data_IF_397368203996
#
_entry.id   IF_397368203996
#
_cell.length_a   1.000
_cell.length_b   1.000
_cell.length_c   1.000
_cell.angle_alpha   90.00
_cell.angle_beta   90.00
_cell.angle_gamma   90.00
#
_symmetry.space_group_name_H-M   'P 1'
#
loop_
_entity.id
_entity.type
_entity.pdbx_description
1 polymer ?
#
# COMPACT_ATOMS: atom_id res chain seq x y z
N UNK A 1 37.95 29.89 -1.07
CA UNK A 1 38.41 29.53 0.16
C UNK A 1 37.70 30.24 0.66
N UNK A 2 36.98 29.99 1.61
CA UNK A 2 36.99 28.95 3.04
C UNK A 2 35.95 28.30 2.55
N UNK A 3 36.25 27.43 3.82
CA UNK A 3 35.70 26.00 3.96
C UNK A 3 34.59 26.04 4.59
N UNK A 4 33.43 25.42 4.26
CA UNK A 4 31.88 25.19 4.72
C UNK A 4 32.16 23.69 5.12
N UNK A 5 32.00 23.45 6.82
CA UNK A 5 31.94 22.47 7.54
C UNK A 5 31.13 21.25 7.20
N UNK A 6 30.85 19.88 7.62
CA UNK A 6 30.18 18.75 6.82
C UNK A 6 28.79 18.53 8.74
N UNK A 7 28.24 18.18 8.34
CA UNK A 7 27.23 18.43 9.23
C UNK A 7 26.62 16.96 9.07
N UNK A 8 27.37 16.00 9.56
CA UNK A 8 26.89 14.72 9.81
C UNK A 8 25.48 14.06 10.89
N UNK A 9 24.38 14.27 10.45
CA UNK A 9 22.94 13.78 11.07
C UNK A 9 23.28 12.33 11.30
N UNK A 10 23.34 11.91 12.43
CA UNK A 10 23.11 10.42 12.88
C UNK A 10 21.52 10.20 13.08
N UNK A 11 21.04 9.52 12.15
CA UNK A 11 19.58 8.84 12.12
C UNK A 11 19.77 7.62 13.08
N UNK A 12 19.45 7.77 14.45
CA UNK A 12 19.63 6.27 15.02
C UNK A 12 18.32 5.28 14.95
N UNK A 13 18.92 4.27 14.75
CA UNK A 13 18.40 3.05 14.09
C UNK A 13 17.35 2.97 15.58
N UNK A 14 16.21 2.53 14.85
CA UNK A 14 14.97 1.54 16.20
C UNK A 14 14.88 0.32 15.93
N UNK A 15 15.22 -0.72 16.89
CA UNK A 15 14.56 -1.92 16.60
C UNK A 15 13.53 -2.03 17.16
N UNK A 16 13.24 -2.67 16.36
CA UNK A 16 11.41 -3.47 16.80
C UNK A 16 11.46 -4.58 16.86
N UNK A 17 10.93 -5.25 18.13
CA UNK A 17 11.09 -6.47 18.66
C UNK A 17 10.55 -7.51 17.81
N UNK A 18 11.90 -8.95 17.41
CA UNK A 18 11.27 -10.19 17.12
C UNK A 18 9.95 -10.80 18.09
N UNK A 19 9.04 -10.99 17.81
CA UNK A 19 8.12 -11.67 18.52
C UNK A 19 7.40 -13.50 17.92
N UNK A 20 8.44 -14.31 18.97
CA UNK A 20 8.82 -15.86 18.40
C UNK A 20 7.49 -15.92 18.95
N UNK A 21 6.72 -16.13 17.60
CA UNK A 21 5.40 -17.14 17.67
C UNK A 21 5.62 -18.65 17.79
N UNK A 22 5.47 -19.26 18.67
CA UNK A 22 5.85 -20.98 19.19
C UNK A 22 4.24 -21.35 18.30
N UNK A 23 4.55 -22.04 17.07
CA UNK A 23 3.78 -23.36 16.75
C UNK A 23 4.19 -24.72 17.35
N UNK A 24 3.78 -24.89 18.43
CA UNK A 24 3.36 -26.50 18.49
C UNK A 24 2.44 -26.86 17.93
N UNK A 25 2.60 -27.75 16.82
CA UNK A 25 2.15 -28.97 15.77
C UNK A 25 2.23 -30.06 16.35
N UNK A 26 0.85 -30.75 16.49
CA UNK A 26 0.40 -31.94 17.22
C UNK A 26 0.52 -32.84 16.28
N UNK A 27 0.86 -33.32 16.04
CA UNK A 27 1.49 -35.34 15.17
C UNK A 27 0.34 -35.44 15.44
N UNK A 28 -0.61 -36.24 14.11
CA UNK A 28 -0.95 -37.33 14.65
C UNK A 28 -0.51 -38.86 15.02
N UNK A 29 -0.91 -39.67 15.72
CA UNK A 29 -0.51 -40.86 15.67
C UNK A 29 -0.65 -41.61 14.70
N UNK A 30 0.23 -42.29 13.84
CA UNK A 30 0.15 -43.30 12.62
C UNK A 30 -0.10 -44.79 13.39
N UNK A 31 -1.30 -45.62 12.90
CA UNK A 31 -1.14 -46.80 13.49
C UNK A 31 -0.37 -48.04 13.05
N UNK A 32 0.89 -48.28 13.39
CA UNK A 32 1.69 -49.48 12.97
C UNK A 32 0.70 -51.08 12.43
N UNK A 33 -0.03 -51.07 11.23
CA UNK A 33 0.03 -52.10 10.82
C UNK A 33 0.77 -52.88 10.61
N UNK A 34 0.91 -54.39 11.44
CA UNK A 34 2.17 -55.47 10.85
C UNK A 34 2.27 -55.62 9.31
N UNK A 35 3.94 -55.63 9.12
CA UNK A 35 4.11 -56.34 7.90
C UNK A 35 3.31 -57.30 7.36
N UNK A 36 2.66 -57.76 6.45
CA UNK A 36 2.09 -58.61 5.98
C UNK A 36 3.14 -59.13 4.78
N UNK A 37 4.14 -60.34 5.17
CA UNK A 37 5.67 -61.03 4.25
C UNK A 37 4.90 -61.25 2.87
N UNK A 38 5.69 -60.42 1.79
CA UNK A 38 4.95 -61.03 0.44
C UNK A 38 6.18 -61.64 -0.24
N UNK A 39 5.91 -62.74 -1.18
CA UNK A 39 6.50 -63.69 -1.31
C UNK A 39 7.67 -62.90 -2.71
N UNK A 40 8.35 -63.27 -3.06
CA UNK A 40 9.33 -62.92 -4.03
C UNK A 40 8.78 -63.64 -5.43
N UNK A 41 8.08 -62.79 -5.78
CA UNK A 41 7.70 -62.61 -7.53
C UNK A 41 7.57 -61.35 -8.08
N UNK A 42 8.93 -61.14 -8.74
CA UNK A 42 9.33 -59.64 -10.11
C UNK A 42 11.03 -59.60 -9.90
N UNK A 43 11.78 -60.10 -9.89
CA UNK A 43 13.30 -59.93 -10.42
C UNK A 43 13.48 -59.66 -11.53
N UNK A 44 12.54 -60.30 -12.85
CA UNK A 44 12.35 -59.86 -14.17
C UNK A 44 12.18 -58.92 -14.62
N UNK A 45 10.94 -58.28 -13.83
CA UNK A 45 9.79 -57.27 -13.88
C UNK A 45 10.61 -56.01 -13.74
N UNK A 46 11.21 -55.85 -12.31
CA UNK A 46 11.96 -54.92 -12.01
C UNK A 46 13.51 -54.33 -12.72
N UNK A 47 13.85 -55.92 -13.45
CA UNK A 47 15.54 -55.60 -14.43
C UNK A 47 14.90 -54.70 -15.56
N UNK A 48 13.66 -55.05 -16.32
CA UNK A 48 13.32 -54.80 -17.72
C UNK A 48 12.84 -53.04 -17.28
N UNK A 49 12.29 -53.32 -16.33
CA UNK A 49 11.90 -51.21 -15.52
C UNK A 49 13.29 -50.54 -16.20
N UNK A 50 14.04 -51.15 -14.73
CA UNK A 50 15.43 -50.65 -14.66
C UNK A 50 16.53 -50.01 -16.35
N UNK A 51 16.02 -50.68 -17.15
CA UNK A 51 16.58 -50.39 -18.65
C UNK A 51 16.18 -49.21 -19.25
N UNK A 52 14.95 -49.38 -18.52
CA UNK A 52 13.77 -48.05 -19.70
C UNK A 52 14.08 -46.88 -19.03
N UNK A 53 14.48 -47.12 -17.38
CA UNK A 53 14.23 -45.71 -17.07
C UNK A 53 15.71 -45.07 -17.05
N UNK A 54 16.75 -46.30 -17.05
CA UNK A 54 18.08 -45.39 -17.56
C UNK A 54 18.45 -45.17 -18.74
N UNK A 55 17.14 -45.53 -19.89
CA UNK A 55 17.51 -44.79 -21.48
C UNK A 55 16.15 -43.63 -21.31
N UNK A 56 14.85 -43.46 -20.59
CA UNK A 56 14.46 -42.09 -20.36
C UNK A 56 15.12 -41.42 -19.77
N UNK A 57 16.25 -41.10 -18.98
CA UNK A 57 16.62 -40.80 -18.14
C UNK A 57 18.27 -40.08 -18.79
N UNK A 58 18.39 -40.92 -19.68
CA UNK A 58 19.64 -41.07 -20.91
C UNK A 58 19.09 -39.71 -21.72
N UNK A 59 17.94 -40.06 -22.57
CA UNK A 59 17.12 -39.12 -23.33
C UNK A 59 17.48 -38.23 -22.82
N UNK A 60 16.54 -37.73 -21.76
CA UNK A 60 16.57 -36.19 -20.79
C UNK A 60 17.85 -35.56 -21.15
N UNK A 61 19.19 -36.33 -21.17
CA UNK A 61 20.60 -35.66 -20.90
C UNK A 61 20.80 -35.59 -22.36
N UNK A 62 20.21 -35.82 -23.65
CA UNK A 62 20.72 -35.89 -24.75
C UNK A 62 22.14 -36.94 -25.16
N UNK A 63 22.10 -38.16 -24.16
CA UNK A 63 22.48 -39.32 -24.36
C UNK A 63 21.64 -40.41 -24.88
N UNK A 64 20.56 -40.48 -25.34
CA UNK A 64 20.02 -41.52 -25.38
C UNK A 64 20.62 -42.59 -26.91
N UNK A 65 21.32 -41.72 -27.61
CA UNK A 65 22.05 -42.74 -28.75
C UNK A 65 23.38 -43.56 -28.08
N UNK A 66 23.78 -43.35 -26.80
CA UNK A 66 24.66 -44.28 -25.83
C UNK A 66 24.05 -45.01 -25.22
N UNK A 67 23.71 -46.36 -25.87
CA UNK A 67 23.65 -47.75 -25.38
C UNK A 67 24.47 -48.49 -24.34
N UNK A 68 25.75 -48.21 -25.06
CA UNK A 68 27.04 -48.60 -23.68
C UNK A 68 26.67 -47.83 -22.53
N UNK A 69 26.20 -46.82 -21.94
CA UNK A 69 25.85 -46.04 -21.19
C UNK A 69 24.60 -47.11 -20.42
N UNK A 70 23.76 -47.43 -20.97
CA UNK A 70 22.60 -47.93 -20.34
C UNK A 70 23.04 -49.66 -20.06
N UNK A 71 23.65 -50.16 -20.45
CA UNK A 71 24.56 -51.36 -20.05
C UNK A 71 25.19 -51.24 -19.01
N UNK A 72 25.61 -50.33 -18.53
CA UNK A 72 26.26 -50.05 -16.79
C UNK A 72 25.55 -50.28 -15.68
N UNK A 73 26.13 -50.76 -15.05
CA UNK A 73 25.58 -50.73 -13.43
C UNK A 73 25.44 -49.57 -13.05
N UNK A 74 24.36 -49.56 -12.39
CA UNK A 74 23.39 -48.24 -11.63
C UNK A 74 25.10 -47.38 -11.04
N UNK A 75 25.83 -47.76 -10.47
CA UNK A 75 26.41 -46.60 -10.55
C UNK A 75 27.82 -45.98 -11.19
N UNK A 76 28.11 -46.98 -11.98
CA UNK A 76 28.72 -46.66 -13.16
C UNK A 76 28.20 -45.23 -14.35
N UNK A 77 26.33 -45.78 -14.18
CA UNK A 77 25.81 -44.91 -15.19
C UNK A 77 25.38 -44.08 -14.26
N UNK A 78 25.16 -43.45 -12.99
CA UNK A 78 25.21 -42.35 -12.00
C UNK A 78 26.26 -42.22 -12.14
N UNK A 79 27.20 -41.90 -12.13
CA UNK A 79 29.09 -41.12 -12.30
C UNK A 79 28.71 -40.53 -13.54
N UNK A 80 28.17 -41.43 -14.91
CA UNK A 80 28.66 -41.12 -16.34
C UNK A 80 27.49 -39.97 -16.52
N UNK A 81 26.09 -39.60 -15.89
CA UNK A 81 25.43 -38.84 -15.74
C UNK A 81 25.90 -37.67 -14.94
N UNK A 82 26.70 -38.25 -13.38
CA UNK A 82 27.00 -36.23 -13.34
C UNK A 82 28.11 -36.47 -13.51
N UNK A 83 29.04 -37.02 -14.30
CA UNK A 83 30.39 -36.35 -15.20
C UNK A 83 29.82 -35.63 -16.23
N UNK A 84 28.20 -35.89 -16.58
CA UNK A 84 27.63 -35.48 -18.14
C UNK A 84 27.82 -33.87 -17.50
N UNK A 85 26.86 -33.58 -16.50
CA UNK A 85 25.98 -32.49 -15.50
C UNK A 85 27.56 -31.92 -15.41
N UNK A 86 28.29 -32.26 -14.07
CA UNK A 86 29.35 -31.77 -13.50
C UNK A 86 29.41 -30.20 -13.76
N UNK A 87 29.72 -29.86 -15.65
CA UNK A 87 29.75 -28.64 -15.84
C UNK A 87 28.67 -27.14 -16.07
N UNK A 88 27.76 -28.31 -15.86
CA UNK A 88 26.46 -27.59 -16.16
C UNK A 88 25.30 -26.59 -15.38
N UNK A 89 25.75 -25.65 -15.31
CA UNK A 89 25.03 -24.76 -13.95
C UNK A 89 23.54 -24.77 -14.19
N UNK A 90 22.78 -25.14 -15.14
CA UNK A 90 21.62 -25.17 -15.33
C UNK A 90 20.78 -27.07 -14.81
N UNK A 91 22.03 -27.76 -14.11
CA UNK A 91 21.58 -29.06 -13.92
C UNK A 91 22.32 -28.69 -12.47
N UNK A 92 22.45 -27.89 -11.68
CA UNK A 92 23.11 -28.26 -10.50
C UNK A 92 22.43 -29.39 -9.23
N UNK A 93 21.28 -28.94 -9.63
CA UNK A 93 20.57 -30.10 -8.44
C UNK A 93 20.56 -31.80 -9.01
N UNK A 94 20.38 -32.02 -9.80
CA UNK A 94 20.83 -33.45 -10.76
C UNK A 94 22.29 -33.65 -10.10
N UNK A 95 23.27 -32.43 -10.32
CA UNK A 95 24.89 -32.91 -9.76
C UNK A 95 24.78 -33.67 -8.48
N UNK A 96 24.09 -32.89 -7.52
CA UNK A 96 24.35 -32.89 -6.20
C UNK A 96 23.57 -33.93 -6.10
N UNK A 97 22.52 -34.48 -6.74
CA UNK A 97 21.90 -35.77 -6.34
C UNK A 97 22.61 -37.25 -6.76
N UNK A 98 22.85 -37.03 -7.99
CA UNK A 98 23.95 -38.02 -8.56
C UNK A 98 25.55 -38.27 -7.36
N UNK A 99 26.01 -37.50 -6.94
CA UNK A 99 26.66 -36.96 -6.06
C UNK A 99 26.56 -37.68 -5.12
N UNK A 100 25.24 -37.67 -4.29
CA UNK A 100 25.20 -37.80 -3.18
C UNK A 100 24.41 -39.52 -3.09
N UNK A 101 24.13 -40.00 -4.71
CA UNK A 101 23.66 -41.60 -4.82
C UNK A 101 25.21 -42.13 -4.62
N UNK A 102 26.19 -42.16 -5.64
CA UNK A 102 27.65 -42.51 -5.41
C UNK A 102 28.77 -42.78 -4.48
N UNK A 103 28.33 -41.62 -3.82
CA UNK A 103 28.43 -41.17 -2.58
C UNK A 103 28.11 -41.95 -1.16
N UNK A 104 27.36 -42.61 -1.28
CA UNK A 104 26.36 -43.33 -0.18
C UNK A 104 28.01 -44.44 0.66
N UNK A 105 27.03 -44.88 1.57
CA UNK A 105 28.44 -46.14 2.19
C UNK A 105 27.82 -47.72 1.34
N UNK A 106 29.27 -48.40 1.23
CA UNK A 106 28.92 -49.54 0.37
C UNK A 106 28.04 -50.33 0.54
N UNK A 107 26.84 -50.02 2.05
CA UNK A 107 25.87 -50.75 1.82
C UNK A 107 24.25 -50.58 1.31
N UNK A 108 24.67 -49.14 0.99
CA UNK A 108 23.46 -48.12 0.70
C UNK A 108 23.50 -48.24 -0.68
N UNK A 109 24.88 -47.92 -1.09
CA UNK A 109 25.12 -47.33 -3.08
C UNK A 109 24.25 -47.91 -3.74
N UNK A 110 23.80 -49.08 -4.07
CA UNK A 110 23.15 -49.53 -5.17
C UNK A 110 22.04 -49.26 -5.20
N UNK A 111 21.79 -49.51 -3.65
CA UNK A 111 19.99 -48.58 -3.56
C UNK A 111 19.84 -47.54 -4.12
N UNK A 112 20.71 -46.36 -3.28
CA UNK A 112 21.27 -45.37 -3.85
C UNK A 112 21.15 -44.71 -5.44
N UNK A 113 21.28 -45.59 -5.88
CA UNK A 113 21.63 -45.39 -7.26
C UNK A 113 20.69 -45.83 -8.16
N UNK A 114 20.07 -46.72 -7.41
CA UNK A 114 19.38 -47.39 -8.37
C UNK A 114 17.32 -46.09 -7.94
N UNK A 115 17.54 -45.79 -6.92
CA UNK A 115 16.75 -44.85 -6.45
C UNK A 115 17.06 -43.06 -6.94
N UNK A 116 18.21 -42.65 -7.32
CA UNK A 116 18.25 -41.71 -7.80
C UNK A 116 17.96 -42.11 -9.42
N UNK A 117 18.22 -43.42 -10.32
CA UNK A 117 17.81 -43.66 -11.53
C UNK A 117 16.30 -43.64 -11.89
N UNK A 118 15.45 -43.79 -10.60
CA UNK A 118 14.10 -44.25 -10.89
C UNK A 118 12.83 -42.91 -10.02
N UNK A 119 13.66 -42.06 -9.43
CA UNK A 119 12.82 -41.08 -8.81
C UNK A 119 13.89 -39.75 -8.53
N UNK A 120 15.19 -39.81 -7.95
CA UNK A 120 15.71 -38.75 -8.02
C UNK A 120 15.78 -37.73 -8.52
N UNK A 121 16.22 -38.49 -9.71
CA UNK A 121 16.56 -37.43 -11.30
C UNK A 121 16.05 -36.73 -11.87
N UNK A 122 14.31 -37.17 -11.69
CA UNK A 122 13.41 -36.46 -11.99
C UNK A 122 13.12 -35.26 -10.93
N UNK A 123 13.23 -35.81 -9.67
CA UNK A 123 12.96 -34.34 -8.77
C UNK A 123 13.44 -33.52 -8.36
N UNK A 124 14.67 -33.91 -9.11
CA UNK A 124 16.38 -32.64 -8.96
C UNK A 124 15.52 -31.71 -10.16
N UNK A 125 15.53 -32.44 -11.31
CA UNK A 125 15.04 -31.81 -12.68
C UNK A 125 13.89 -30.79 -12.46
N UNK A 126 12.74 -31.08 -11.83
CA UNK A 126 11.60 -30.34 -11.13
C UNK A 126 12.10 -29.35 -10.35
N UNK A 127 12.90 -29.76 -9.45
CA UNK A 127 13.11 -28.55 -8.13
C UNK A 127 14.25 -27.60 -9.01
N UNK A 128 15.14 -27.40 -10.12
CA UNK A 128 15.68 -26.91 -11.08
C UNK A 128 14.95 -25.90 -11.75
N UNK A 129 13.44 -26.58 -12.83
CA UNK A 129 12.92 -25.86 -13.64
C UNK A 129 11.88 -24.92 -12.53
N UNK A 130 11.42 -25.15 -11.08
CA UNK A 130 10.84 -24.58 -10.32
C UNK A 130 11.87 -23.26 -9.70
N UNK A 131 13.29 -23.31 -9.86
CA UNK A 131 14.11 -22.38 -9.13
C UNK A 131 14.17 -21.32 -9.94
N UNK A 132 14.26 -21.71 -11.14
CA UNK A 132 14.67 -21.25 -12.35
C UNK A 132 13.15 -20.41 -12.47
N UNK A 133 12.00 -20.88 -12.52
CA UNK A 133 10.81 -20.04 -12.72
C UNK A 133 10.62 -19.00 -11.43
N UNK A 134 10.94 -19.34 -10.16
CA UNK A 134 10.94 -18.25 -9.46
C UNK A 134 11.79 -17.48 -9.61
N UNK A 135 13.57 -17.51 -10.09
CA UNK A 135 14.09 -16.41 -10.51
C UNK A 135 13.59 -15.55 -11.14
N UNK A 136 13.23 -16.01 -12.43
CA UNK A 136 12.26 -15.41 -13.82
C UNK A 136 11.31 -14.79 -12.82
N UNK A 137 10.41 -15.03 -12.51
CA UNK A 137 9.16 -14.29 -11.52
C UNK A 137 10.11 -13.10 -10.66
N UNK A 138 10.83 -13.57 -10.10
CA UNK A 138 11.49 -12.47 -9.07
C UNK A 138 12.18 -11.21 -9.55
N UNK A 139 13.07 -11.47 -11.44
CA UNK A 139 13.38 -10.32 -12.32
C UNK A 139 12.29 -10.06 -12.60
N UNK A 140 11.36 -10.37 -13.21
CA UNK A 140 10.17 -9.60 -13.86
C UNK A 140 9.30 -8.87 -12.45
N UNK A 141 9.28 -9.26 -11.25
CA UNK A 141 8.62 -8.49 -10.71
C UNK A 141 9.61 -7.26 -10.04
N UNK A 142 10.80 -7.41 -9.90
CA UNK A 142 11.72 -6.31 -9.68
C UNK A 142 11.64 -5.83 -10.69
N UNK A 143 11.76 -6.12 -11.87
CA UNK A 143 11.48 -4.78 -12.85
C UNK A 143 10.35 -4.42 -12.92
N UNK A 144 9.18 -4.99 -12.66
CA UNK A 144 7.69 -4.02 -13.06
C UNK A 144 7.88 -3.23 -11.60
N UNK A 145 8.17 -3.69 -10.32
CA UNK A 145 8.12 -2.51 -9.23
C UNK A 145 9.20 -1.41 -9.57
N UNK A 146 10.21 -1.47 -10.33
CA UNK A 146 11.31 -0.79 -10.61
C UNK A 146 10.46 0.57 -11.68
N UNK A 147 10.03 0.15 -12.26
CA UNK A 147 9.27 0.26 -13.20
C UNK A 147 8.01 1.96 -12.75
N UNK A 148 7.17 0.96 -12.28
CA UNK A 148 6.14 1.41 -11.84
C UNK A 148 6.35 2.94 -10.51
N UNK A 149 7.65 2.52 -9.71
CA UNK A 149 8.77 3.51 -8.89
C UNK A 149 8.62 5.03 -9.79
N UNK A 150 9.14 4.63 -10.95
CA UNK A 150 9.60 5.80 -11.81
C UNK A 150 8.25 6.71 -11.87
N UNK A 151 6.88 6.31 -12.05
CA UNK A 151 5.99 7.39 -11.69
C UNK A 151 5.27 7.51 -10.44
N UNK A 152 5.81 7.06 -9.66
CA UNK A 152 5.36 7.55 -7.67
C UNK A 152 4.29 5.83 -7.62
N UNK A 153 4.45 5.13 -8.17
CA UNK A 153 3.30 4.17 -7.99
C UNK A 153 3.94 2.75 -7.27
N UNK A 154 3.05 2.85 -6.01
CA UNK A 154 3.48 1.14 -5.44
C UNK A 154 3.06 0.17 -5.74
N UNK A 155 3.81 -0.14 -6.49
CA UNK A 155 3.52 -2.55 -6.80
C UNK A 155 3.04 -3.10 -6.12
N UNK A 156 1.44 -3.24 -5.92
CA UNK A 156 1.00 -4.19 -5.45
C UNK A 156 0.82 -5.81 -5.71
N UNK A 157 0.02 -6.78 -5.43
CA UNK A 157 0.26 -8.00 -6.23
C UNK A 157 -0.69 -8.05 -7.32
N UNK A 158 -1.53 -6.98 -7.35
CA UNK A 158 -2.35 -7.36 -8.65
C UNK A 158 -1.38 -7.00 -9.79
N UNK A 159 -0.33 -5.67 -9.42
CA UNK A 159 0.07 -5.19 -10.63
C UNK A 159 1.23 -5.67 -11.17
N UNK A 160 1.79 -6.65 -10.42
CA UNK A 160 3.01 -7.80 -10.27
C UNK A 160 2.69 -9.22 -10.55
N UNK A 161 1.69 -9.16 -10.50
CA UNK A 161 0.68 -10.28 -11.25
C UNK A 161 0.44 -10.70 -12.21
N UNK A 162 0.63 -11.58 -13.39
CA UNK A 162 0.45 -11.37 -14.83
C UNK A 162 1.20 -11.30 -15.86
N UNK A 163 0.75 -11.07 -17.09
CA UNK A 163 1.84 -10.72 -18.09
C UNK A 163 2.23 -9.52 -18.14
N UNK A 164 3.22 -9.40 -18.71
CA UNK A 164 3.88 -7.80 -19.33
C UNK A 164 2.94 -6.86 -20.16
N UNK A 165 1.69 -7.76 -21.04
CA UNK A 165 0.33 -6.89 -21.32
C UNK A 165 -0.51 -6.46 -20.11
N UNK A 166 -0.78 -7.17 -19.38
CA UNK A 166 -1.17 -6.71 -18.36
C UNK A 166 -0.68 -5.70 -17.30
N UNK A 167 0.77 -5.61 -16.99
CA UNK A 167 1.17 -4.88 -16.29
C UNK A 167 1.00 -3.57 -16.86
N UNK A 168 1.37 -3.37 -18.20
CA UNK A 168 1.18 -1.94 -19.20
C UNK A 168 0.22 -1.37 -19.34
N UNK A 169 -1.18 -2.08 -19.09
CA UNK A 169 -2.96 -1.98 -19.29
C UNK A 169 -2.62 -1.43 -18.09
N UNK A 170 -2.19 -1.94 -16.93
CA UNK A 170 -2.51 -0.92 -15.63
C UNK A 170 -2.46 -0.03 -15.40
N UNK A 171 -0.63 0.20 -15.92
CA UNK A 171 0.35 1.51 -15.86
C UNK A 171 -0.76 2.32 -17.23
N UNK A 172 -1.38 2.21 -18.13
CA UNK A 172 -1.77 3.37 -18.88
C UNK A 172 -2.78 3.67 -18.25
N UNK A 173 -3.75 2.54 -17.58
CA UNK A 173 -5.13 2.98 -16.76
C UNK A 173 -4.77 3.67 -15.54
N UNK A 174 -3.92 3.42 -15.04
CA UNK A 174 -3.67 4.59 -14.10
C UNK A 174 -3.01 6.16 -14.01
N UNK A 175 -2.78 6.29 -15.53
CA UNK A 175 -2.14 7.56 -16.09
C UNK A 175 -3.29 8.38 -16.69
N UNK A 176 -4.17 7.43 -17.56
CA UNK A 176 -4.84 7.66 -18.63
C UNK A 176 -5.49 9.60 -18.22
N UNK A 177 -5.62 9.56 -16.87
CA UNK A 177 -6.98 11.07 -16.71
C UNK A 177 -5.53 11.87 -15.51
N UNK A 178 -4.21 11.38 -15.70
CA UNK A 178 -2.89 11.66 -14.61
C UNK A 178 -2.00 13.15 -16.05
N UNK A 179 -2.95 14.13 -15.84
CA UNK A 179 -2.22 15.11 -16.91
C UNK A 179 -0.52 15.67 -16.41
N UNK A 180 -0.08 14.54 -15.39
CA UNK A 180 1.25 14.89 -15.01
C UNK A 180 2.47 13.90 -15.97
N UNK A 181 1.78 13.00 -16.53
CA UNK A 181 2.02 12.00 -17.10
C UNK A 181 1.51 11.73 -18.87
N UNK A 182 1.99 12.92 -20.07
CA UNK A 182 1.41 12.37 -21.24
C UNK A 182 2.23 11.83 -21.93
N UNK A 183 3.79 11.68 -21.79
CA UNK A 183 5.02 10.84 -22.62
C UNK A 183 4.31 9.24 -21.89
N UNK A 184 4.31 9.52 -20.10
CA UNK A 184 4.25 7.67 -20.59
C UNK A 184 2.76 7.40 -20.73
N UNK A 185 1.77 7.94 -20.92
CA UNK A 185 0.38 7.59 -20.97
C UNK A 185 0.69 7.07 -22.80
N UNK A 186 1.53 8.39 -23.62
CA UNK A 186 1.62 7.95 -25.50
C UNK A 186 2.36 6.69 -25.16
N UNK A 187 4.27 6.17 -24.51
CA UNK A 187 4.58 5.17 -24.44
C UNK A 187 4.04 4.00 -24.10
N UNK A 188 2.81 3.98 -23.41
CA UNK A 188 2.01 2.82 -22.94
C UNK A 188 1.59 2.46 -23.69
N UNK A 189 0.87 3.31 -24.39
CA UNK A 189 -0.52 2.95 -25.63
C UNK A 189 0.62 2.05 -26.54
N UNK A 190 1.33 2.74 -27.09
CA UNK A 190 1.97 1.91 -28.00
C UNK A 190 2.69 0.77 -27.68
N UNK A 191 3.34 0.40 -26.39
CA UNK A 191 3.82 -1.14 -25.73
C UNK A 191 2.36 -1.50 -25.19
N UNK A 192 1.56 -1.31 -25.51
CA UNK A 192 -0.47 -2.40 -25.63
C UNK A 192 -0.07 -2.59 -26.61
N UNK A 193 0.39 -2.38 -27.48
CA UNK A 193 -0.33 -2.47 -29.32
C UNK A 193 0.66 -3.20 -29.47
N UNK A 194 2.38 -3.24 -28.83
CA UNK A 194 3.14 -3.99 -29.32
C UNK A 194 3.10 -5.32 -29.14
N UNK A 195 4.79 -6.08 -29.69
CA UNK A 195 4.72 -7.46 -28.99
C UNK A 195 5.25 -7.64 -28.21
N UNK A 196 5.63 -8.87 -27.56
CA UNK A 196 6.14 -9.30 -25.85
C UNK A 196 7.66 -8.51 -25.49
N UNK A 197 8.16 -8.33 -26.64
CA UNK A 197 9.42 -7.83 -26.87
C UNK A 197 9.70 -6.29 -26.11
N UNK A 198 8.42 -5.55 -27.30
CA UNK A 198 8.30 -4.04 -27.24
C UNK A 198 7.75 -3.89 -25.58
N UNK A 199 6.84 -4.98 -24.69
CA UNK A 199 5.84 -4.54 -23.73
C UNK A 199 7.11 -4.80 -22.27
N UNK A 200 8.39 -5.94 -22.89
CA UNK A 200 9.80 -6.27 -21.75
C UNK A 200 9.99 -4.80 -21.96
N UNK A 201 10.56 -4.16 -23.65
CA UNK A 201 11.56 -2.92 -23.38
C UNK A 201 10.83 -1.60 -22.80
N UNK A 202 9.78 -1.83 -22.64
CA UNK A 202 8.73 -0.83 -21.93
C UNK A 202 8.97 -0.67 -20.27
N UNK A 203 8.68 -1.77 -20.07
CA UNK A 203 8.70 -2.68 -18.67
C UNK A 203 10.53 -2.06 -17.97
N UNK A 204 11.76 -2.52 -18.65
CA UNK A 204 12.75 -2.56 -18.46
C UNK A 204 13.63 -1.49 -18.66
N UNK A 205 12.95 -0.40 -19.26
CA UNK A 205 13.34 1.37 -19.76
C UNK A 205 12.13 2.04 -20.15
N UNK A 206 11.98 1.79 -21.11
CA UNK A 206 10.63 2.87 -21.51
C UNK A 206 9.76 3.79 -20.82
N UNK A 207 9.13 3.14 -19.72
CA UNK A 207 8.29 3.95 -18.68
C UNK A 207 8.92 4.85 -17.90
N UNK A 208 10.37 4.29 -17.46
CA UNK A 208 11.52 5.34 -16.49
C UNK A 208 12.37 6.38 -17.62
N UNK A 209 12.46 6.37 -19.02
CA UNK A 209 12.89 7.30 -20.22
C UNK A 209 11.63 8.42 -20.11
N UNK A 210 9.93 7.88 -20.22
CA UNK A 210 8.87 8.43 -20.30
C UNK A 210 8.68 9.20 -19.16
N UNK A 211 9.02 9.17 -17.98
CA UNK A 211 8.46 9.47 -17.00
C UNK A 211 9.78 10.68 -16.69
N UNK A 212 10.87 10.42 -16.53
CA UNK A 212 12.10 11.33 -16.53
C UNK A 212 11.69 12.42 -17.75
N UNK A 213 11.34 12.06 -19.22
CA UNK A 213 11.25 13.51 -20.07
C UNK A 213 9.78 14.11 -19.64
N UNK A 214 8.46 13.56 -18.78
CA UNK A 214 7.77 13.95 -18.48
C UNK A 214 8.05 15.17 -17.58
N UNK A 215 9.01 14.81 -16.45
CA UNK A 215 9.16 15.35 -15.50
C UNK A 215 10.45 16.57 -16.08
N UNK A 216 10.87 16.58 -16.58
CA UNK A 216 11.79 17.56 -17.54
C UNK A 216 11.21 18.79 -17.72
N UNK A 217 9.78 17.93 -19.05
CA UNK A 217 8.99 18.96 -19.27
C UNK A 217 8.22 20.40 -18.46
N UNK A 218 7.65 19.43 -17.12
CA UNK A 218 7.36 20.07 -16.43
C UNK A 218 8.32 21.38 -15.36
N UNK A 219 9.26 21.06 -14.75
CA UNK A 219 11.01 21.38 -15.15
C UNK A 219 10.75 22.83 -15.79
N UNK A 220 11.00 23.20 -16.92
CA UNK A 220 11.12 23.11 -18.19
C UNK A 220 10.26 24.11 -18.40
N UNK A 221 8.97 23.71 -18.40
CA UNK A 221 7.78 24.56 -17.93
C UNK A 221 7.69 25.70 -16.96
N UNK A 222 7.90 25.54 -15.61
CA UNK A 222 7.98 26.00 -14.55
C UNK A 222 9.05 26.73 -14.42
N UNK A 223 10.14 26.52 -15.08
CA UNK A 223 11.05 27.50 -15.28
C UNK A 223 11.07 28.57 -16.09
N UNK A 224 10.10 28.53 -17.42
CA UNK A 224 9.47 29.31 -18.35
C UNK A 224 8.38 30.34 -17.81
N UNK A 225 7.82 29.84 -16.66
CA UNK A 225 7.27 30.73 -16.38
C UNK A 225 8.30 31.80 -15.45
N UNK A 226 7.74 33.26 -15.50
CA UNK A 226 8.45 34.18 -15.51
C UNK A 226 8.28 34.75 -14.55
N UNK A 227 9.11 35.73 -13.18
CA UNK A 227 9.39 35.74 -12.20
C UNK A 227 7.61 36.70 -12.33
N UNK A 228 7.01 37.33 -12.84
CA UNK A 228 6.28 38.23 -13.13
C UNK A 228 4.69 37.41 -13.10
N UNK A 229 4.94 35.80 -13.71
CA UNK A 229 4.01 34.90 -14.02
C UNK A 229 3.93 34.44 -12.73
N UNK A 230 4.63 33.91 -11.54
CA UNK A 230 4.94 33.32 -10.88
C UNK A 230 4.33 34.28 -9.46
N UNK A 231 4.83 35.34 -9.73
CA UNK A 231 4.18 36.24 -8.86
C UNK A 231 2.65 36.69 -9.08
N UNK A 232 1.96 36.63 -9.97
CA UNK A 232 0.59 36.58 -10.27
C UNK A 232 -0.31 35.37 -9.68
N UNK A 233 0.45 34.18 -10.00
CA UNK A 233 0.02 32.98 -9.19
C UNK A 233 -0.06 32.84 -7.78
N UNK A 234 0.66 33.73 -7.07
CA UNK A 234 0.69 33.78 -5.34
C UNK A 234 -0.11 34.58 -5.21
N UNK A 235 -0.16 35.90 -6.00
CA UNK A 235 -1.29 36.77 -5.92
C UNK A 235 -2.66 36.23 -5.79
N UNK A 236 -2.93 35.40 -7.31
CA UNK A 236 -4.51 34.68 -7.81
C UNK A 236 -4.78 33.61 -6.14
N UNK A 237 -3.91 32.84 -5.62
CA UNK A 237 -3.80 31.93 -4.96
C UNK A 237 -4.05 32.29 -2.92
N UNK A 238 -3.13 33.75 -2.78
CA UNK A 238 -3.37 34.05 -1.17
C UNK A 238 -4.96 34.80 -1.53
N UNK A 239 -5.55 35.55 -2.84
CA UNK A 239 -6.76 35.83 -2.71
C UNK A 239 -7.85 34.36 -2.67
N UNK A 240 -7.99 33.54 -3.37
CA UNK A 240 -8.34 32.33 -3.17
C UNK A 240 -8.60 31.87 -1.98
N UNK A 241 -7.56 31.94 -0.91
CA UNK A 241 -7.83 31.09 0.19
C UNK A 241 -8.19 32.12 1.20
N UNK A 242 -7.94 33.66 0.99
CA UNK A 242 -8.78 34.67 2.02
C UNK A 242 -10.32 34.85 1.13
N UNK A 243 -10.66 34.56 0.14
CA UNK A 243 -12.12 34.44 -0.07
C UNK A 243 -12.80 33.05 0.68
N UNK A 244 -12.32 32.04 -0.01
CA UNK A 244 -12.69 30.30 0.59
C UNK A 244 -12.68 30.71 2.43
N UNK A 245 -11.79 31.34 2.99
CA UNK A 245 -12.11 31.74 4.71
C UNK A 245 -13.12 32.31 5.09
N UNK A 246 -13.74 33.34 4.48
CA UNK A 246 -15.06 33.93 4.29
C UNK A 246 -16.21 33.52 4.19
N UNK A 247 -16.20 32.29 2.83
CA UNK A 247 -17.46 31.98 2.16
C UNK A 247 -17.97 32.94 1.43
N UNK A 248 -16.42 33.78 0.45
CA UNK A 248 -16.92 34.62 -0.99
C UNK A 248 -16.69 33.52 -1.88
N UNK A 249 -17.57 33.22 -2.75
CA UNK A 249 -17.91 32.59 -3.88
C UNK A 249 -16.63 32.89 -4.88
N UNK A 250 -15.28 31.84 -5.25
CA UNK A 250 -14.07 32.09 -5.56
C UNK A 250 -14.09 31.57 -7.02
N UNK A 251 -14.86 32.83 -7.78
CA UNK A 251 -14.24 33.16 -9.88
C UNK A 251 -13.34 33.81 -10.28
N UNK A 252 -12.98 33.44 -11.53
CA UNK A 252 -11.83 33.61 -12.20
C UNK A 252 -11.77 35.45 -12.24
N UNK A 253 -13.27 35.46 -12.29
CA UNK A 253 -13.04 37.50 -12.58
C UNK A 253 -12.52 37.97 -10.83
N UNK A 254 -13.04 37.64 -9.88
CA UNK A 254 -12.82 38.04 -8.53
C UNK A 254 -10.72 37.55 -8.05
N UNK A 255 -10.65 36.80 -8.67
CA UNK A 255 -8.89 36.21 -8.63
C UNK A 255 -8.22 37.24 -9.82
N UNK A 256 -9.13 38.05 -10.25
CA UNK A 256 -8.11 38.66 -11.15
C UNK A 256 -8.41 40.33 -10.97
N UNK A 257 -8.91 40.50 -10.09
CA UNK A 257 -9.44 41.84 -9.67
C UNK A 257 -7.79 42.34 -9.36
N UNK A 258 -7.86 43.72 -9.53
CA UNK A 258 -6.67 44.44 -8.87
C UNK A 258 -7.00 44.43 -6.83
N UNK A 259 -5.74 44.28 -6.36
CA UNK A 259 -5.68 43.84 -5.16
C UNK A 259 -6.80 44.70 -4.29
N UNK A 260 -7.24 46.10 -4.59
CA UNK A 260 -7.81 47.02 -4.03
C UNK A 260 -8.83 46.88 -4.09
N UNK A 261 -9.80 46.43 -5.37
CA UNK A 261 -10.69 45.79 -5.71
C UNK A 261 -11.21 45.02 -5.02
N UNK A 262 -10.67 43.70 -4.92
CA UNK A 262 -10.94 42.82 -4.55
C UNK A 262 -10.90 42.90 -2.68
N UNK A 263 -10.14 44.10 -1.94
CA UNK A 263 -10.74 44.00 -0.80
C UNK A 263 -12.33 44.95 -1.05
N UNK A 264 -12.78 45.76 -1.45
CA UNK A 264 -13.62 46.13 -1.71
C UNK A 264 -14.51 45.53 -1.69
N UNK A 265 -14.90 44.02 -3.06
CA UNK A 265 -15.46 42.95 -2.90
C UNK A 265 -15.68 41.92 -1.51
N UNK A 266 -14.80 42.37 -0.66
CA UNK A 266 -14.36 42.17 0.56
C UNK A 266 -15.44 42.17 1.56
N UNK A 267 -14.99 43.61 1.25
CA UNK A 267 -16.02 44.79 2.43
C UNK A 267 -17.14 44.74 1.86
N UNK A 268 -18.23 44.60 0.71
CA UNK A 268 -19.59 44.48 0.30
C UNK A 268 -19.93 43.19 0.48
N UNK A 269 -19.36 42.24 0.82
CA UNK A 269 -19.55 40.39 0.89
C UNK A 269 -19.60 40.66 2.54
N UNK A 270 -19.05 41.32 3.30
CA UNK A 270 -19.15 40.99 4.92
C UNK A 270 -20.39 41.53 5.37
N UNK A 271 -21.08 40.95 6.15
CA UNK A 271 -22.15 41.87 7.19
C UNK A 271 -21.16 42.83 7.90
N UNK A 272 -22.21 43.85 7.91
CA UNK A 272 -22.28 44.70 9.08
C UNK A 272 -21.71 44.94 10.57
N UNK A 273 -20.64 45.48 10.57
CA UNK A 273 -20.01 45.27 12.04
C UNK A 273 -19.31 43.61 12.52
N UNK A 274 -18.76 43.09 11.15
CA UNK A 274 -18.00 42.31 11.61
C UNK A 274 -16.28 42.78 11.84
N UNK A 275 -15.65 41.80 12.34
CA UNK A 275 -13.80 42.46 12.62
C UNK A 275 -13.27 42.10 10.70
N UNK A 276 -13.73 41.49 10.04
CA UNK A 276 -13.51 41.30 8.83
C UNK A 276 -13.46 42.43 7.58
N UNK A 277 -15.15 43.40 8.13
CA UNK A 277 -15.54 44.22 7.64
C UNK A 277 -14.73 45.43 7.89
N UNK A 278 -14.58 45.53 9.20
CA UNK A 278 -13.73 47.07 9.85
C UNK A 278 -12.12 46.81 9.10
N UNK A 279 -11.74 45.47 9.15
CA UNK A 279 -10.02 45.11 8.73
C UNK A 279 -10.09 45.72 7.16
N UNK A 280 -11.17 45.30 6.51
CA UNK A 280 -11.12 45.25 5.08
C UNK A 280 -11.28 47.40 4.67
N UNK A 281 -12.17 47.92 5.05
CA UNK A 281 -12.52 49.05 5.32
C UNK A 281 -11.51 49.80 6.09
N UNK A 282 -10.34 49.77 6.52
CA UNK A 282 -9.08 50.34 7.49
C UNK A 282 -8.36 49.99 6.20
N UNK A 283 -8.32 48.91 5.36
CA UNK A 283 -6.87 48.67 4.35
C UNK A 283 -7.29 49.37 3.17
N UNK A 284 -8.74 49.31 2.88
CA UNK A 284 -9.42 50.07 1.51
C UNK A 284 -9.17 51.60 1.35
N UNK A 285 -9.05 52.35 2.64
CA UNK A 285 -8.31 53.55 3.02
C UNK A 285 -7.32 53.66 2.72
N UNK A 286 -6.24 52.68 3.02
CA UNK A 286 -4.71 52.78 2.65
C UNK A 286 -4.74 53.18 0.99
N UNK A 287 -3.57 53.91 0.59
CA UNK A 287 -3.08 54.25 -0.50
C UNK A 287 -1.64 53.19 -0.40
N UNK A 288 -1.30 52.35 0.44
CA UNK A 288 -0.22 51.70 0.28
C UNK A 288 -0.30 50.25 -0.36
N UNK A 289 0.11 49.83 -1.25
CA UNK A 289 0.30 48.46 -1.08
C UNK A 289 0.39 46.90 -0.79
N UNK A 290 1.73 47.79 0.10
CA UNK A 290 1.66 47.01 1.14
C UNK A 290 0.76 46.75 2.17
N UNK A 291 -0.36 47.38 2.26
CA UNK A 291 -1.32 47.38 3.47
C UNK A 291 -2.30 46.26 2.81
N UNK A 292 -2.58 46.39 1.52
CA UNK A 292 -3.52 45.43 0.65
C UNK A 292 -2.92 43.94 1.13
N UNK A 293 -1.60 44.30 0.29
CA UNK A 293 -1.10 42.90 0.25
C UNK A 293 -1.08 41.98 1.42
N UNK A 294 -0.72 42.62 2.67
CA UNK A 294 -0.88 42.23 4.24
C UNK A 294 -2.19 41.89 4.62
N UNK A 295 -3.22 42.63 3.79
CA UNK A 295 -4.49 42.08 4.48
C UNK A 295 -4.83 41.25 3.72
N UNK A 296 -4.73 40.72 2.51
CA UNK A 296 -5.11 39.99 1.45
C UNK A 296 -4.49 38.17 2.29
N UNK A 297 -3.11 38.58 2.52
CA UNK A 297 -2.41 37.33 2.68
C UNK A 297 -2.33 37.03 3.97
N UNK A 298 -3.05 37.75 5.06
CA UNK A 298 -2.38 37.51 6.72
C UNK A 298 -4.57 38.36 7.24
N UNK A 299 -4.53 39.75 7.11
CA UNK A 299 -5.40 40.12 7.43
C UNK A 299 -7.01 39.79 7.72
N UNK A 300 -7.22 39.06 6.58
CA UNK A 300 -8.81 38.56 6.64
C UNK A 300 -8.70 37.22 7.39
N UNK A 301 -7.31 36.35 7.33
CA UNK A 301 -7.57 35.16 8.27
C UNK A 301 -8.02 35.59 9.74
N UNK A 302 -6.62 36.48 10.41
CA UNK A 302 -6.89 37.28 11.73
C UNK A 302 -8.72 37.87 12.12
N UNK A 303 -8.78 38.51 10.97
CA UNK A 303 -10.04 39.36 11.33
C UNK A 303 -11.47 37.99 11.57
N UNK A 304 -11.28 37.00 10.83
CA UNK A 304 -12.53 36.03 10.99
C UNK A 304 -12.39 34.90 12.19
N UNK A 305 -10.83 34.72 12.36
CA UNK A 305 -10.48 34.46 13.90
C UNK A 305 -11.20 35.13 14.95
N UNK A 306 -11.01 36.26 15.16
CA UNK A 306 -11.85 37.45 16.06
C UNK A 306 -13.14 37.49 15.87
N UNK A 307 -13.90 37.15 14.49
CA UNK A 307 -14.81 37.11 14.39
C UNK A 307 -15.74 35.66 15.28
N UNK A 308 -14.79 34.45 14.77
CA UNK A 308 -15.17 33.19 15.45
C UNK A 308 -15.37 33.20 16.86
N UNK A 309 -13.89 34.07 17.39
CA UNK A 309 -14.24 33.99 18.89
C UNK A 309 -15.12 34.67 19.54
N UNK A 310 -15.13 35.67 19.15
CA UNK A 310 -16.76 37.02 19.72
C UNK A 310 -18.10 35.81 19.80
N UNK A 311 -18.31 35.62 18.74
CA UNK A 311 -18.90 34.46 18.25
C UNK A 311 -19.47 33.19 19.37
N UNK A 312 -17.92 32.75 20.01
CA UNK A 312 -18.21 31.60 20.78
C UNK A 312 -17.90 32.74 21.94
N UNK A 313 -17.25 33.66 22.56
CA UNK A 313 -17.48 34.08 23.64
C UNK A 313 -18.96 34.54 23.96
N UNK A 314 -20.03 34.50 22.89
CA UNK A 314 -21.14 35.71 23.04
C UNK A 314 -22.22 34.10 23.76
N UNK A 315 -21.82 32.76 22.86
CA UNK A 315 -22.81 31.86 23.25
C UNK A 315 -22.37 31.35 24.57
N UNK A 316 -21.22 31.49 24.54
CA UNK A 316 -20.29 30.75 26.17
C UNK A 316 -21.75 31.52 27.13
N UNK A 317 -21.51 32.80 26.99
CA UNK A 317 -22.38 33.50 28.10
C UNK A 317 -23.31 33.51 27.95
N UNK A 318 -24.41 33.22 26.94
CA UNK A 318 -26.15 32.98 27.05
C UNK A 318 -25.86 31.57 27.95
N UNK A 319 -25.09 30.75 27.24
CA UNK A 319 -25.22 29.30 27.78
C UNK A 319 -25.14 29.30 29.36
N UNK A 320 -23.72 30.05 30.33
CA UNK A 320 -23.68 30.14 31.27
C UNK A 320 -25.11 30.85 32.04
N UNK A 321 -25.62 31.90 31.43
CA UNK A 321 -26.65 32.68 31.98
C UNK A 321 -28.07 31.26 31.67
N UNK A 322 -28.53 30.36 31.06
CA UNK A 322 -29.29 29.64 30.31
C UNK A 322 -29.29 28.42 31.86
N UNK A 323 -27.70 28.20 32.32
CA UNK A 323 -27.71 27.57 33.43
C UNK A 323 -27.98 27.76 34.38
N UNK A 324 -27.44 28.98 34.69
CA UNK A 324 -27.99 29.91 36.20
C UNK A 324 -29.37 29.92 36.02
N UNK A 325 -30.32 30.17 35.01
CA UNK A 325 -31.77 30.23 35.33
C UNK A 325 -32.22 29.05 35.66
N UNK A 326 -31.78 27.72 35.04
CA UNK A 326 -32.30 26.39 35.53
C UNK A 326 -32.35 26.09 36.85
N UNK A 327 -30.71 26.49 37.40
CA UNK A 327 -30.27 25.90 38.57
C UNK A 327 -31.28 27.01 39.55
N UNK A 328 -31.64 28.19 39.52
CA UNK A 328 -32.57 29.31 40.12
C UNK A 328 -34.03 28.65 40.17
N UNK A 329 -34.71 28.34 38.78
CA UNK A 329 -35.58 27.38 39.14
C UNK A 329 -35.81 26.24 39.80
N UNK A 330 -34.42 25.20 40.09
CA UNK A 330 -34.62 23.90 40.78
C UNK A 330 -34.37 24.10 42.38
N UNK A 331 -33.38 25.27 42.40
CA UNK A 331 -33.35 25.09 43.85
C UNK A 331 -34.60 26.12 45.12
N UNK A 332 -34.86 27.36 43.66
CA UNK A 332 -35.76 28.01 44.90
C UNK A 332 -37.35 27.09 45.17
N UNK A 333 -37.32 26.30 44.55
CA UNK A 333 -38.85 25.64 45.16
C UNK A 333 -38.48 24.76 46.50
N UNK A 334 -37.01 24.51 46.36
CA UNK A 334 -36.30 23.44 47.41
C UNK A 334 -36.29 24.25 48.62
N UNK A 335 -35.93 25.66 48.61
CA UNK A 335 -35.27 26.62 49.37
C UNK A 335 -36.98 26.91 49.57
N UNK A 336 -37.86 27.25 49.38
CA UNK A 336 -39.32 27.35 49.44
C UNK A 336 -39.58 26.97 50.21
N UNK A 337 -39.85 25.34 49.86
CA UNK A 337 -40.29 24.43 51.21
C UNK A 337 -39.48 23.71 52.36
N UNK A 338 -38.54 24.42 52.00
CA UNK A 338 -37.54 24.53 54.03
C UNK A 338 -38.19 25.87 54.13
N UNK A 339 -38.44 26.83 53.84
CA UNK A 339 -39.30 28.12 54.77
C UNK A 339 -40.30 28.32 55.02
N UNK A 340 -41.17 27.23 54.65
CA UNK A 340 -42.06 27.44 55.34
C UNK A 340 -42.81 26.20 56.24
N UNK A 341 -42.76 26.89 57.44
CA UNK A 341 -42.82 26.26 58.35
C UNK A 341 -44.30 25.70 59.08
N UNK A 342 -44.92 24.96 58.51
CA UNK A 342 -46.70 24.73 58.59
C UNK A 342 -47.57 23.69 57.83
N UNK A 343 -46.53 23.23 56.40
CA UNK A 343 -47.27 22.49 55.37
C UNK A 343 -47.08 21.44 55.55
N UNK A 344 -46.97 20.45 56.64
CA UNK A 344 -46.37 19.31 57.43
C UNK A 344 -47.82 18.98 57.46
N UNK A 345 -49.19 19.04 57.23
CA UNK A 345 -50.83 18.83 57.37
C UNK A 345 -50.95 16.91 56.92
N UNK A 346 -50.69 16.76 57.25
CA UNK A 346 -51.00 15.05 57.43
C UNK A 346 -52.03 14.75 56.14
N UNK A 347 -51.45 14.40 54.68
CA UNK A 347 -52.64 13.19 54.32
C UNK A 347 -52.15 11.66 54.82
N UNK A 348 -52.04 11.68 55.86
CA UNK A 348 -51.69 10.26 56.46
C UNK A 348 -53.14 9.40 55.28
N UNK A 349 -52.71 8.09 55.23
CA UNK A 349 -53.99 6.66 54.66
C UNK A 349 -53.53 6.75 53.01
N UNK A 350 -52.87 6.48 52.63
CA UNK A 350 -53.07 4.57 51.39
C UNK A 350 -52.05 4.08 50.67
N UNK A 351 -51.21 3.40 51.62
CA UNK A 351 -50.77 2.26 51.35
C UNK A 351 -51.22 1.10 51.56
N UNK A 352 -51.37 -0.38 50.89
CA UNK A 352 -51.07 -0.31 48.99
C UNK A 352 -51.84 -1.34 48.48
N UNK A 353 -51.53 -1.63 47.30
CA UNK A 353 -51.75 -3.29 46.94
C UNK A 353 -50.60 -3.28 46.13
N UNK A 354 -49.81 -4.46 46.28
CA UNK A 354 -48.73 -5.37 45.59
C UNK A 354 -48.86 -6.28 44.09
N UNK A 355 -48.28 -6.23 43.46
CA UNK A 355 -48.15 -6.72 42.27
C UNK A 355 -48.57 -7.73 41.67
N UNK A 356 -49.58 -8.38 40.76
CA UNK A 356 -49.42 -9.83 40.11
C UNK A 356 -48.20 -9.75 39.37
N UNK A 357 -47.59 -11.04 39.97
CA UNK A 357 -46.54 -11.59 38.40
C UNK A 357 -47.27 -12.01 37.57
N UNK A 358 -46.92 -11.32 36.44
CA UNK A 358 -47.52 -12.15 35.00
C UNK A 358 -45.68 -12.27 34.16
N UNK A 359 -46.18 -13.66 33.09
CA UNK A 359 -45.15 -14.82 33.07
C UNK A 359 -44.57 -13.88 31.89
N UNK A 360 -43.01 -13.67 31.58
CA UNK A 360 -42.60 -12.96 29.87
C UNK A 360 -43.66 -14.04 28.98
N UNK A 361 -42.93 -12.86 27.96
CA UNK A 361 -43.41 -13.20 26.25
C UNK A 361 -42.17 -12.26 25.38
N UNK A 362 -41.47 -13.72 25.08
CA UNK A 362 -40.33 -13.43 24.27
C UNK A 362 -41.12 -13.09 23.11
N UNK A 363 -40.06 -12.58 22.25
CA UNK A 363 -40.07 -11.84 20.92
C UNK A 363 -39.24 -11.01 20.02
N UNK A 364 -38.20 -11.63 19.13
CA UNK A 364 -38.21 -11.26 18.23
C UNK A 364 -37.26 -10.23 16.94
N UNK A 365 -36.02 -10.49 16.83
CA UNK A 365 -35.82 -10.39 15.38
C UNK A 365 -36.17 -8.78 14.72
N UNK A 366 -35.05 -8.30 14.10
CA UNK A 366 -34.93 -7.55 12.46
C UNK A 366 -35.70 -6.33 12.58
N UNK A 367 -35.13 -5.12 11.82
CA UNK A 367 -34.25 -4.98 10.50
C UNK A 367 -32.77 -4.23 10.73
#
# INVERSE_FOLDING_TARGET
MPRLTDGFTTRRFLAAGLTAVVLTAASPAAAIAAPTRTLPTSTMVLAATEYEQKMALAIKFGLGGRLDLIELVDRDFVIAIWTHVKDKPQNAEVRVAAELAFSATPQDVEQACADFILTEAQAALDRERERRSAEEKRRSDLARSTAAAAINVTADAALLDGTDAKFVELIWQRVVEDSQWPKVKAAAAVALQGTAGQQQAFIASGLAEAARQDTKDRIAKDEAQTGAAKAAALVRAAKRFAANRIGLPVTDELLNLPDRDFIVTVWNHEAGGTKVQDAAVEASRSLDPAIWKTFIDTGIHQAKDRDIQAALDKKEAEDRTAVRAIVDRAVKPVMQAWQQPGASRWRATRTPSPPSAGPGSTRSDRT
#
